data_IF_170615221351
#
_entry.id   IF_170615221351
#
_cell.length_a   1.000
_cell.length_b   1.000
_cell.length_c   1.000
_cell.angle_alpha   90.00
_cell.angle_beta   90.00
_cell.angle_gamma   90.00
#
_symmetry.space_group_name_H-M   'P 1'
#
loop_
_entity.id
_entity.type
_entity.pdbx_description
1 polymer ?
#
# COMPACT_ATOMS: atom_id res chain seq x y z
N UNK A 1 62.31 -30.38 -46.43
CA UNK A 1 61.75 -29.52 -45.40
C UNK A 1 59.97 -29.39 -45.21
N UNK A 2 59.51 -30.38 -44.16
CA UNK A 2 59.88 -31.28 -43.62
C UNK A 2 58.37 -31.10 -42.19
N UNK A 3 58.06 -32.33 -42.40
CA UNK A 3 56.32 -32.29 -41.60
C UNK A 3 56.54 -31.97 -39.72
N UNK A 4 55.83 -31.77 -39.29
CA UNK A 4 55.17 -32.39 -37.91
C UNK A 4 53.89 -31.88 -37.66
N UNK A 5 52.86 -32.92 -37.18
CA UNK A 5 51.72 -33.39 -35.87
C UNK A 5 52.40 -33.40 -35.14
N UNK A 6 51.98 -32.93 -33.35
CA UNK A 6 52.23 -34.06 -32.51
C UNK A 6 51.42 -33.40 -31.52
N UNK A 7 50.92 -34.03 -30.40
CA UNK A 7 50.35 -33.99 -28.75
C UNK A 7 50.26 -32.65 -28.27
N UNK A 8 49.01 -32.40 -27.89
CA UNK A 8 48.77 -33.15 -26.53
C UNK A 8 49.42 -32.36 -24.93
N UNK A 9 48.69 -31.74 -24.50
CA UNK A 9 48.59 -32.04 -22.84
C UNK A 9 47.26 -31.24 -22.37
N UNK A 10 46.93 -32.51 -22.08
CA UNK A 10 45.79 -32.42 -20.68
C UNK A 10 46.58 -31.25 -19.14
N UNK A 11 45.95 -31.01 -18.88
CA UNK A 11 45.95 -29.85 -17.46
C UNK A 11 44.72 -29.25 -16.72
N UNK A 12 43.79 -31.25 -16.49
CA UNK A 12 43.32 -31.02 -15.35
C UNK A 12 44.05 -30.20 -13.99
N UNK A 13 43.21 -29.52 -13.29
CA UNK A 13 43.18 -29.03 -11.81
C UNK A 13 42.25 -27.87 -11.53
N UNK A 14 41.05 -28.04 -11.48
CA UNK A 14 40.68 -28.18 -9.62
C UNK A 14 40.53 -26.56 -9.25
N UNK A 15 39.24 -26.41 -9.26
CA UNK A 15 39.04 -26.16 -7.71
C UNK A 15 37.02 -25.95 -8.01
N UNK A 16 36.55 -26.65 -7.26
CA UNK A 16 35.29 -27.27 -7.40
C UNK A 16 34.35 -25.88 -6.43
N UNK A 17 33.79 -24.87 -7.06
CA UNK A 17 32.97 -24.51 -6.30
C UNK A 17 31.39 -25.19 -6.39
N UNK A 18 31.54 -26.42 -5.87
CA UNK A 18 30.22 -26.87 -5.11
C UNK A 18 29.61 -26.48 -4.15
N UNK A 19 28.88 -25.22 -4.94
CA UNK A 19 27.30 -24.24 -4.63
C UNK A 19 26.60 -25.67 -3.75
N UNK A 20 27.30 -25.37 -2.27
CA UNK A 20 26.33 -26.07 -1.58
C UNK A 20 24.66 -25.62 -1.22
N UNK A 21 24.07 -25.84 -2.24
CA UNK A 21 22.85 -24.98 -3.03
C UNK A 21 21.85 -26.18 -1.50
N UNK A 22 21.92 -26.11 -0.54
CA UNK A 22 21.23 -26.78 0.84
C UNK A 22 21.21 -25.32 1.26
N UNK A 23 21.84 -24.74 1.28
CA UNK A 23 22.19 -23.77 2.49
C UNK A 23 21.55 -22.54 2.15
N UNK A 24 21.17 -21.73 2.85
CA UNK A 24 20.39 -20.44 2.48
C UNK A 24 21.24 -19.55 3.36
N UNK A 25 21.72 -18.44 2.55
CA UNK A 25 22.92 -17.85 2.70
C UNK A 25 21.99 -16.38 3.35
N UNK A 26 21.98 -15.77 4.09
CA UNK A 26 21.32 -14.35 5.15
C UNK A 26 22.49 -13.59 4.35
N UNK A 27 22.15 -12.50 4.07
CA UNK A 27 23.16 -11.22 4.34
C UNK A 27 22.26 -9.96 5.53
N UNK A 28 22.88 -9.38 6.58
CA UNK A 28 21.69 -8.50 7.25
C UNK A 28 22.84 -7.35 7.20
N UNK A 29 22.28 -6.69 6.48
CA UNK A 29 22.95 -4.78 6.54
C UNK A 29 22.23 -4.10 7.41
N UNK A 30 22.48 -3.44 8.07
CA UNK A 30 22.32 -2.60 9.62
C UNK A 30 22.97 -1.29 9.16
N UNK A 31 21.73 -0.05 9.21
CA UNK A 31 22.32 1.52 10.11
C UNK A 31 22.39 1.61 10.52
N UNK A 32 23.02 2.97 10.79
CA UNK A 32 22.80 3.71 12.20
C UNK A 32 22.00 4.98 11.60
N UNK A 33 20.70 5.96 13.20
CA UNK A 33 19.72 6.40 12.19
C UNK A 33 19.89 7.56 11.52
N UNK A 34 19.15 7.72 10.53
CA UNK A 34 18.84 8.59 9.54
C UNK A 34 16.87 8.97 10.25
N UNK A 35 16.82 10.27 10.41
CA UNK A 35 15.42 11.00 10.65
C UNK A 35 14.28 9.90 10.60
N UNK A 36 14.15 8.85 9.48
CA UNK A 36 13.06 8.32 8.73
C UNK A 36 13.29 6.61 8.33
N UNK A 37 14.40 6.23 8.66
CA UNK A 37 14.30 5.05 8.47
C UNK A 37 14.46 4.46 7.16
N UNK A 38 15.10 5.19 5.96
CA UNK A 38 15.18 4.88 4.96
C UNK A 38 16.80 4.33 4.62
N UNK A 39 16.71 2.79 3.65
CA UNK A 39 18.49 2.59 3.20
C UNK A 39 18.48 3.04 2.56
N UNK A 40 19.69 3.50 2.04
CA UNK A 40 20.54 4.71 1.57
C UNK A 40 21.62 3.27 0.19
N UNK A 41 20.69 3.21 -0.61
CA UNK A 41 21.41 2.15 -1.92
C UNK A 41 22.66 2.38 -2.41
N UNK A 42 22.46 4.01 -2.79
CA UNK A 42 23.50 4.55 -3.70
C UNK A 42 24.69 4.80 -2.65
N UNK A 43 24.48 4.78 -0.71
CA UNK A 43 25.27 5.10 -0.26
C UNK A 43 25.94 3.96 0.93
N UNK A 44 26.50 2.81 1.00
CA UNK A 44 26.92 2.20 1.92
C UNK A 44 27.78 2.39 3.05
N UNK A 45 27.93 4.32 2.98
CA UNK A 45 29.30 4.56 4.23
C UNK A 45 28.04 4.28 5.44
N UNK A 46 28.97 3.90 6.57
CA UNK A 46 28.62 3.43 7.61
C UNK A 46 26.92 2.54 8.21
N UNK A 47 27.25 1.74 6.74
CA UNK A 47 26.58 0.11 7.02
C UNK A 47 27.22 -0.97 7.56
N UNK A 48 26.87 -1.54 8.84
CA UNK A 48 27.31 -2.74 9.63
C UNK A 48 26.67 -3.95 8.31
N UNK A 49 27.42 -4.78 8.36
CA UNK A 49 27.04 -6.29 7.27
C UNK A 49 27.42 -7.53 8.11
N UNK A 50 26.39 -8.46 8.27
CA UNK A 50 26.78 -9.58 8.93
C UNK A 50 26.18 -10.55 8.02
N UNK A 51 26.72 -11.53 8.03
CA UNK A 51 26.20 -13.07 6.83
C UNK A 51 26.38 -14.05 7.86
N UNK A 52 25.36 -14.65 7.40
CA UNK A 52 24.89 -16.07 8.19
C UNK A 52 24.76 -17.07 7.30
N UNK A 53 24.87 -18.38 7.63
CA UNK A 53 24.85 -19.04 6.82
C UNK A 53 23.83 -20.32 7.49
N UNK A 54 22.58 -20.55 7.04
CA UNK A 54 21.66 -21.22 7.85
C UNK A 54 21.25 -22.80 7.10
N UNK A 55 20.97 -23.46 7.49
CA UNK A 55 20.28 -25.10 7.60
C UNK A 55 19.24 -25.33 7.81
N UNK A 56 18.90 -24.52 9.48
CA UNK A 56 17.56 -25.59 10.38
C UNK A 56 16.63 -23.59 10.26
N UNK A 57 15.38 -24.43 10.81
CA UNK A 57 14.46 -23.32 11.55
C UNK A 57 15.02 -22.34 12.62
N UNK A 58 15.04 -21.04 12.76
CA UNK A 58 15.74 -20.27 13.48
C UNK A 58 14.92 -18.80 13.04
N UNK A 59 15.63 -18.06 14.55
CA UNK A 59 15.26 -16.43 14.22
C UNK A 59 16.35 -15.50 14.17
N UNK A 60 16.30 -14.22 13.32
CA UNK A 60 17.06 -13.64 13.68
C UNK A 60 16.48 -12.44 14.77
N UNK A 61 17.33 -12.44 15.39
CA UNK A 61 17.40 -11.71 16.70
C UNK A 61 18.23 -10.10 16.81
N UNK A 62 17.54 -9.06 17.70
CA UNK A 62 18.28 -7.67 17.53
C UNK A 62 18.09 -7.95 18.98
N UNK A 63 20.31 -8.14 19.49
CA UNK A 63 20.22 -7.51 20.96
C UNK A 63 21.10 -6.34 20.87
N UNK A 64 22.47 -6.59 21.24
CA UNK A 64 23.25 -5.85 20.71
C UNK A 64 24.01 -5.25 19.34
N UNK A 65 24.45 -6.43 18.64
CA UNK A 65 23.91 -6.96 16.93
C UNK A 65 22.74 -7.95 16.45
N UNK A 66 22.94 -8.17 15.36
CA UNK A 66 22.03 -9.30 14.92
C UNK A 66 22.81 -10.49 14.77
N UNK A 67 21.86 -11.14 15.72
CA UNK A 67 22.16 -12.65 15.79
C UNK A 67 21.29 -13.70 14.90
N UNK A 68 21.71 -14.96 14.41
CA UNK A 68 21.25 -16.39 14.64
C UNK A 68 20.91 -17.25 15.44
N UNK A 69 19.61 -17.18 15.62
CA UNK A 69 19.49 -18.41 17.41
C UNK A 69 18.73 -19.52 16.98
N UNK A 70 18.98 -20.84 16.98
CA UNK A 70 18.02 -22.39 16.05
C UNK A 70 17.53 -22.62 17.53
N UNK A 71 16.40 -21.92 17.61
CA UNK A 71 15.28 -22.54 18.80
C UNK A 71 14.12 -22.81 17.81
N UNK A 72 12.73 -23.65 19.13
CA UNK A 72 11.46 -23.82 18.95
C UNK A 72 10.96 -22.47 19.80
N UNK A 73 11.71 -22.33 20.66
CA UNK A 73 10.96 -21.38 21.66
C UNK A 73 11.00 -20.11 21.13
N UNK A 74 9.84 -18.81 21.83
CA UNK A 74 10.04 -17.77 21.25
C UNK A 74 11.38 -17.19 21.96
N UNK A 75 11.29 -16.33 20.69
CA UNK A 75 12.91 -15.24 21.60
C UNK A 75 12.19 -13.85 21.74
N UNK A 76 12.34 -13.33 22.56
CA UNK A 76 12.75 -11.72 22.42
C UNK A 76 13.43 -10.82 21.86
N UNK A 77 12.90 -9.86 21.38
CA UNK A 77 13.29 -8.77 20.42
C UNK A 77 13.71 -9.39 18.95
N UNK A 78 13.08 -10.54 18.52
CA UNK A 78 12.89 -11.45 17.36
C UNK A 78 12.82 -10.43 16.19
N UNK A 79 13.62 -9.84 15.24
CA UNK A 79 13.46 -9.45 13.74
C UNK A 79 12.67 -9.82 12.93
N UNK A 80 12.80 -11.39 12.59
CA UNK A 80 12.05 -12.29 11.59
C UNK A 80 12.33 -14.00 11.79
N UNK A 81 11.17 -14.43 12.14
CA UNK A 81 11.65 -16.47 12.15
C UNK A 81 11.57 -16.29 10.60
N UNK A 82 12.51 -17.70 10.66
CA UNK A 82 12.81 -18.60 9.24
C UNK A 82 12.23 -20.02 9.70
N UNK A 83 11.41 -20.66 8.87
CA UNK A 83 11.15 -21.86 8.76
C UNK A 83 11.31 -22.56 7.69
N UNK A 84 11.92 -23.76 7.54
CA UNK A 84 12.70 -24.89 6.69
C UNK A 84 10.97 -25.82 6.45
N UNK A 85 10.66 -25.98 5.32
CA UNK A 85 9.22 -27.10 5.21
C UNK A 85 9.77 -27.91 3.36
N UNK A 86 10.07 -28.94 3.68
CA UNK A 86 10.29 -29.67 2.25
C UNK A 86 11.31 -28.77 1.55
N UNK A 87 12.63 -28.56 2.31
CA UNK A 87 13.88 -28.07 1.71
C UNK A 87 13.75 -26.14 1.31
N UNK A 88 12.79 -26.20 1.27
CA UNK A 88 12.13 -24.34 1.23
C UNK A 88 12.19 -23.58 2.26
N UNK A 89 12.67 -22.64 2.42
CA UNK A 89 12.46 -21.35 3.71
C UNK A 89 11.70 -20.59 3.62
N UNK A 90 10.73 -20.50 4.54
CA UNK A 90 9.47 -19.39 4.81
C UNK A 90 9.70 -18.38 5.63
N UNK A 91 9.69 -16.98 5.51
CA UNK A 91 9.93 -16.20 6.02
C UNK A 91 8.57 -16.08 7.09
N UNK A 92 8.40 -15.83 7.99
CA UNK A 92 7.53 -16.12 9.08
C UNK A 92 7.36 -14.26 9.55
N UNK A 93 5.83 -13.57 9.14
CA UNK A 93 5.59 -12.06 9.73
C UNK A 93 4.72 -12.45 10.90
N UNK A 94 5.31 -12.30 12.23
CA UNK A 94 4.60 -12.31 13.18
C UNK A 94 3.54 -11.58 13.30
N UNK A 95 3.40 -9.81 12.58
CA UNK A 95 2.62 -9.03 12.92
C UNK A 95 1.27 -9.38 11.87
N UNK A 96 1.08 -10.26 11.15
CA UNK A 96 0.05 -11.00 10.22
C UNK A 96 -1.18 -11.39 11.39
N UNK A 97 -2.07 -9.68 11.38
CA UNK A 97 -3.61 -10.36 12.35
C UNK A 97 -4.21 -11.25 11.70
N UNK A 98 -4.89 -12.28 12.17
CA UNK A 98 -5.34 -13.48 11.30
C UNK A 98 -6.79 -12.78 11.50
N UNK A 99 -7.53 -11.55 12.00
CA UNK A 99 -8.66 -10.91 12.15
C UNK A 99 -9.42 -10.12 10.97
N UNK A 100 -8.48 -10.11 9.72
CA UNK A 100 -8.90 -9.01 8.25
C UNK A 100 -9.66 -10.56 7.39
N UNK A 101 -10.13 -11.43 7.68
CA UNK A 101 -10.94 -12.11 7.17
C UNK A 101 -12.22 -12.82 7.93
N UNK A 102 -12.50 -12.25 9.21
CA UNK A 102 -13.82 -12.18 9.98
C UNK A 102 -14.38 -10.98 10.53
N UNK A 103 -13.67 -9.88 10.42
CA UNK A 103 -14.43 -8.52 10.06
C UNK A 103 -15.20 -7.72 8.65
N UNK A 104 -15.23 -8.55 7.72
CA UNK A 104 -16.14 -8.33 7.19
C UNK A 104 -17.49 -8.75 6.95
N UNK A 105 -17.96 -9.90 7.95
CA UNK A 105 -18.98 -9.88 8.03
C UNK A 105 -19.79 -10.59 9.53
N UNK A 106 -20.02 -9.46 10.10
CA UNK A 106 -20.78 -9.57 11.61
C UNK A 106 -20.60 -8.68 12.37
N UNK A 107 -21.24 -7.72 13.35
CA UNK A 107 -20.98 -6.76 14.37
C UNK A 107 -19.98 -5.94 14.24
N UNK A 108 -20.68 -4.65 13.76
CA UNK A 108 -20.69 -3.28 14.76
C UNK A 108 -21.80 -2.81 14.79
N UNK A 109 -22.52 -3.48 15.66
CA UNK A 109 -23.58 -2.42 16.63
C UNK A 109 -22.90 -2.14 17.93
N UNK A 110 -22.62 -0.94 17.89
CA UNK A 110 -22.85 -0.33 19.85
C UNK A 110 -21.89 -0.42 20.28
N UNK A 111 -20.30 -0.10 20.38
CA UNK A 111 -20.07 1.25 21.55
C UNK A 111 -18.93 1.22 21.13
N UNK A 112 -18.74 2.60 21.30
CA UNK A 112 -17.31 3.53 22.07
C UNK A 112 -17.18 3.10 22.72
N UNK A 113 -16.19 2.07 22.91
CA UNK A 113 -15.18 1.71 24.33
C UNK A 113 -14.35 2.23 23.75
N UNK A 114 -13.53 3.36 24.48
CA UNK A 114 -12.34 4.23 25.00
C UNK A 114 -11.67 2.69 25.46
N UNK A 115 -10.63 2.39 24.52
CA UNK A 115 -9.86 1.37 24.93
C UNK A 115 -8.66 2.52 25.12
N UNK A 116 -8.52 2.10 26.36
CA UNK A 116 -7.74 2.66 27.33
C UNK A 116 -6.32 2.13 26.69
N UNK A 117 -5.29 3.47 25.98
CA UNK A 117 -4.16 2.93 25.85
C UNK A 117 -3.38 2.46 26.87
N UNK A 118 -3.42 1.40 27.31
CA UNK A 118 -2.43 0.87 28.45
C UNK A 118 -2.30 -0.73 28.11
N UNK A 119 -1.05 -0.74 27.64
CA UNK A 119 -0.27 -1.72 27.72
C UNK A 119 -0.61 -3.04 26.38
N UNK A 120 -0.53 -2.67 25.18
CA UNK A 120 0.06 -3.59 24.20
C UNK A 120 0.81 -3.02 23.44
N UNK A 121 2.30 -3.78 23.79
CA UNK A 121 3.36 -3.10 22.99
C UNK A 121 3.14 -3.60 21.68
N UNK A 122 3.13 -2.84 21.04
CA UNK A 122 3.43 -2.47 19.23
C UNK A 122 4.11 -4.00 19.18
N UNK A 123 3.65 -4.96 18.98
CA UNK A 123 4.60 -6.52 18.78
C UNK A 123 4.87 -6.36 17.35
N UNK A 124 6.32 -6.12 16.46
CA UNK A 124 7.07 -6.19 15.21
C UNK A 124 6.83 -5.11 15.01
N UNK A 125 8.33 -4.89 13.83
CA UNK A 125 8.64 -3.86 12.76
C UNK A 125 7.38 -4.41 11.45
N UNK A 126 7.31 -3.78 10.36
CA UNK A 126 6.91 -3.65 9.33
C UNK A 126 7.66 -4.55 8.38
N UNK A 127 6.98 -5.51 7.82
CA UNK A 127 7.68 -6.07 6.47
C UNK A 127 8.07 -5.66 5.13
N UNK A 128 8.97 -4.91 4.93
CA UNK A 128 8.67 -4.27 3.36
C UNK A 128 9.73 -5.33 2.27
N UNK A 129 8.83 -5.73 1.29
CA UNK A 129 9.99 -6.17 0.28
C UNK A 129 10.39 -4.91 -0.28
N UNK A 130 11.57 -5.23 -1.17
CA UNK A 130 12.35 -4.60 -1.65
C UNK A 130 12.09 -4.76 -3.57
N UNK A 131 11.11 -3.80 -4.10
CA UNK A 131 10.87 -4.21 -5.54
C UNK A 131 12.15 -3.95 -6.41
N UNK A 132 12.60 -4.27 -7.60
CA UNK A 132 13.88 -3.98 -8.03
C UNK A 132 13.21 -4.39 -9.66
N UNK A 133 14.22 -4.60 -10.41
CA UNK A 133 13.94 -3.99 -11.98
C UNK A 133 13.12 -5.10 -12.20
N UNK A 134 13.07 -6.47 -11.68
CA UNK A 134 12.23 -7.47 -12.21
C UNK A 134 10.69 -7.04 -12.32
N UNK A 135 10.19 -5.84 -11.07
CA UNK A 135 9.13 -5.43 -10.57
C UNK A 135 7.99 -6.43 -9.88
N UNK A 136 6.90 -5.89 -9.76
CA UNK A 136 5.82 -6.98 -8.74
C UNK A 136 4.59 -6.57 -9.51
N UNK A 137 3.79 -7.49 -9.63
CA UNK A 137 2.21 -7.11 -9.90
C UNK A 137 1.34 -6.95 -8.62
N UNK A 138 0.81 -5.61 -9.08
CA UNK A 138 0.09 -4.94 -7.50
C UNK A 138 -1.44 -5.63 -7.50
N UNK A 139 -1.77 -5.31 -6.77
CA UNK A 139 -3.21 -5.51 -6.14
C UNK A 139 -3.47 -4.34 -5.58
N UNK A 140 -5.13 -4.61 -4.97
CA UNK A 140 -5.97 -3.64 -4.43
C UNK A 140 -5.51 -3.78 -3.02
N UNK A 141 -5.59 -3.16 -2.12
CA UNK A 141 -5.20 -3.49 -0.74
C UNK A 141 -3.94 -2.96 -0.54
N UNK A 142 -2.94 -2.87 -1.47
CA UNK A 142 -1.63 -3.48 -1.55
C UNK A 142 -0.53 -1.86 -1.06
N UNK A 143 0.10 -1.92 -0.24
CA UNK A 143 1.11 -1.00 0.10
C UNK A 143 2.34 -0.47 -0.38
N UNK A 144 2.16 0.49 -1.12
CA UNK A 144 3.85 0.97 -1.47
C UNK A 144 4.61 1.17 -1.15
N UNK A 145 6.04 1.89 -0.83
CA UNK A 145 6.10 3.39 -0.69
C UNK A 145 7.88 3.55 -1.43
N UNK A 146 7.70 4.78 -1.85
CA UNK A 146 8.30 5.47 -2.51
C UNK A 146 9.70 6.42 -1.66
N UNK A 147 10.74 5.85 -1.49
CA UNK A 147 11.60 7.30 -0.52
C UNK A 147 10.11 6.59 1.50
N UNK A 148 9.96 8.37 1.82
CA UNK A 148 9.12 8.22 2.57
C UNK A 148 7.79 8.61 2.27
N UNK A 149 7.13 8.39 1.11
CA UNK A 149 5.44 8.54 0.69
C UNK A 149 5.49 7.45 0.63
N UNK A 150 3.83 7.21 1.27
CA UNK A 150 3.39 5.78 1.51
C UNK A 150 2.01 5.97 0.50
N UNK A 151 1.48 5.00 -0.78
CA UNK A 151 0.62 4.81 -1.29
C UNK A 151 -0.22 3.61 -0.88
N UNK A 152 -1.43 3.56 -0.62
CA UNK A 152 -2.30 2.42 0.15
C UNK A 152 -3.14 2.39 -1.85
N UNK A 153 -3.00 1.34 -2.52
CA UNK A 153 -4.12 0.97 -3.71
C UNK A 153 -5.48 0.51 -3.36
N UNK A 154 -6.37 1.88 -3.41
CA UNK A 154 -7.86 1.23 -3.48
C UNK A 154 -8.55 0.70 -4.30
N UNK A 155 -8.27 1.21 -5.84
CA UNK A 155 -8.84 0.23 -6.81
C UNK A 155 -7.81 0.48 -8.28
N UNK A 156 -8.26 -0.76 -8.71
CA UNK A 156 -7.25 -1.08 -9.91
C UNK A 156 -8.44 -1.01 -10.99
N UNK A 157 -8.53 0.01 -11.88
CA UNK A 157 -9.60 -0.35 -12.84
C UNK A 157 -8.94 -0.22 -14.06
N UNK A 158 -8.80 -1.30 -14.44
CA UNK A 158 -8.45 -1.57 -16.43
C UNK A 158 -9.44 -1.45 -17.83
N UNK A 159 -10.35 -1.57 -17.15
CA UNK A 159 -11.69 -1.90 -18.19
C UNK A 159 -12.10 -0.61 -18.04
N UNK A 160 -12.54 0.11 -19.24
CA UNK A 160 -13.31 1.32 -19.50
C UNK A 160 -14.60 0.86 -19.90
N UNK A 161 -15.73 1.39 -18.36
CA UNK A 161 -16.99 1.04 -18.54
C UNK A 161 -17.50 2.12 -19.46
N UNK A 162 -18.22 1.35 -20.68
CA UNK A 162 -19.10 2.32 -21.26
C UNK A 162 -20.50 2.40 -21.09
N UNK A 163 -20.76 3.65 -20.55
CA UNK A 163 -22.02 3.45 -19.88
C UNK A 163 -23.22 3.79 -20.68
N UNK A 164 -23.99 2.59 -20.98
CA UNK A 164 -25.28 2.99 -21.74
C UNK A 164 -26.07 3.20 -20.84
N UNK A 165 -26.56 4.59 -21.61
CA UNK A 165 -27.80 5.40 -20.80
C UNK A 165 -28.82 4.51 -20.61
N UNK A 166 -29.36 3.96 -19.54
CA UNK A 166 -30.07 3.72 -18.76
C UNK A 166 -31.11 4.48 -18.12
N UNK A 167 -32.05 5.18 -19.34
CA UNK A 167 -33.21 6.11 -18.96
C UNK A 167 -34.05 5.42 -18.25
N UNK A 168 -34.48 4.98 -16.77
CA UNK A 168 -35.55 4.15 -16.29
C UNK A 168 -36.83 5.32 -16.11
N UNK A 169 -37.70 5.39 -16.12
CA UNK A 169 -38.81 5.72 -16.30
C UNK A 169 -39.68 6.03 -15.41
N UNK A 170 -40.04 7.41 -14.75
CA UNK A 170 -41.20 7.25 -13.51
C UNK A 170 -42.21 6.35 -13.07
N UNK A 171 -42.39 6.02 -12.00
CA UNK A 171 -43.23 6.12 -11.09
C UNK A 171 -43.24 6.63 -9.85
N UNK A 172 -44.30 7.77 -9.96
CA UNK A 172 -44.51 8.32 -8.88
C UNK A 172 -45.96 7.71 -7.65
N UNK A 173 -45.44 6.80 -6.50
CA UNK A 173 -46.19 6.73 -5.69
C UNK A 173 -45.79 7.71 -4.66
N UNK A 174 -47.26 8.84 -4.40
CA UNK A 174 -47.34 9.02 -3.15
C UNK A 174 -47.77 8.55 -1.84
N UNK A 175 -47.08 9.07 -0.54
CA UNK A 175 -48.02 8.51 1.00
C UNK A 175 -47.35 9.36 1.62
N UNK A 176 -48.53 9.97 2.18
CA UNK A 176 -47.78 10.84 3.28
C UNK A 176 -47.71 10.39 5.06
N UNK A 177 -46.44 11.31 5.04
CA UNK A 177 -45.99 11.01 6.80
C UNK A 177 -44.87 12.68 6.40
N UNK A 178 -44.76 12.99 7.27
CA UNK A 178 -44.28 14.51 7.41
C UNK A 178 -42.87 14.89 6.82
N UNK A 179 -43.37 15.68 5.33
CA UNK A 179 -42.15 15.08 4.24
C UNK A 179 -40.73 15.25 4.36
N UNK A 180 -39.53 14.42 4.66
CA UNK A 180 -38.60 14.43 4.94
C UNK A 180 -37.90 15.23 4.02
N UNK A 181 -36.90 16.00 4.23
CA UNK A 181 -36.55 17.39 3.06
C UNK A 181 -34.67 17.06 3.38
N UNK A 182 -34.40 17.21 1.77
CA UNK A 182 -32.87 17.13 1.76
C UNK A 182 -32.76 18.51 2.40
N UNK A 183 -31.57 18.89 3.70
CA UNK A 183 -31.20 20.21 4.20
C UNK A 183 -30.41 21.08 2.89
N UNK A 184 -29.94 20.43 2.35
CA UNK A 184 -29.39 21.41 0.86
C UNK A 184 -30.47 21.79 0.00
N UNK A 185 -31.02 21.28 -0.51
CA UNK A 185 -31.69 21.37 -1.43
C UNK A 185 -33.44 21.69 -1.16
N UNK A 186 -33.83 21.22 -0.15
CA UNK A 186 -35.18 21.72 0.52
C UNK A 186 -36.36 20.50 -0.28
N UNK A 187 -35.92 19.55 -1.03
CA UNK A 187 -36.71 18.65 -1.74
C UNK A 187 -36.54 17.72 -0.69
N UNK A 188 -37.92 17.26 -1.39
CA UNK A 188 -38.00 15.94 -0.81
C UNK A 188 -38.23 14.63 -1.58
N UNK A 189 -37.79 14.90 -3.04
CA UNK A 189 -37.30 13.87 -3.76
C UNK A 189 -36.41 12.67 -3.61
N UNK A 190 -37.06 11.46 -3.07
CA UNK A 190 -35.84 10.75 -2.80
C UNK A 190 -36.08 9.01 -4.56
N UNK A 191 -35.28 9.26 -4.56
CA UNK A 191 -35.12 7.94 -5.84
C UNK A 191 -34.08 6.76 -4.88
N UNK A 192 -34.14 5.92 -6.07
CA UNK A 192 -32.91 4.58 -6.04
C UNK A 192 -31.72 5.32 -6.15
N UNK A 193 -31.38 5.96 -7.23
CA UNK A 193 -30.20 6.37 -7.94
C UNK A 193 -29.80 7.73 -7.15
N UNK A 194 -30.49 8.40 -6.54
CA UNK A 194 -30.20 10.11 -5.49
C UNK A 194 -31.44 9.47 -4.41
N UNK A 195 -31.14 8.91 -3.64
CA UNK A 195 -31.66 8.30 -2.29
C UNK A 195 -31.19 9.92 -0.91
N UNK A 196 -32.51 10.11 -0.38
CA UNK A 196 -32.27 10.87 1.15
C UNK A 196 -31.45 10.19 2.44
N UNK A 197 -30.06 10.21 2.17
CA UNK A 197 -29.05 10.00 3.44
C UNK A 197 -29.33 10.36 4.29
N UNK A 198 -28.74 9.74 5.49
CA UNK A 198 -28.23 10.28 6.91
C UNK A 198 -26.64 10.32 7.19
N UNK A 199 -26.13 11.02 6.40
CA UNK A 199 -24.64 10.82 6.37
C UNK A 199 -23.48 10.95 7.84
N UNK A 200 -24.33 11.72 8.68
CA UNK A 200 -23.83 12.29 9.94
C UNK A 200 -24.61 12.19 11.28
N UNK A 201 -24.01 12.12 12.46
CA UNK A 201 -25.00 12.20 13.71
C UNK A 201 -25.63 13.36 14.22
N UNK A 202 -26.21 13.91 12.94
CA UNK A 202 -26.80 15.11 13.18
C UNK A 202 -28.70 14.32 13.53
N UNK A 203 -29.20 15.22 14.16
CA UNK A 203 -30.46 14.87 15.37
C UNK A 203 -31.86 15.57 13.84
N UNK A 204 -32.84 15.10 14.38
CA UNK A 204 -34.05 15.84 13.73
C UNK A 204 -34.44 15.46 12.42
N UNK A 205 -34.95 16.73 11.75
CA UNK A 205 -34.57 16.41 9.37
C UNK A 205 -33.76 17.49 9.48
N UNK A 206 -32.70 17.77 9.76
CA UNK A 206 -31.65 18.56 9.54
C UNK A 206 -30.53 17.46 9.11
N UNK A 207 -30.48 16.35 9.74
CA UNK A 207 -29.50 15.16 9.34
C UNK A 207 -29.85 14.23 7.82
N UNK A 208 -31.03 14.94 6.93
CA UNK A 208 -30.89 13.93 5.69
C UNK A 208 -30.69 14.89 4.31
N UNK A 209 -29.66 14.16 3.90
CA UNK A 209 -29.45 15.12 2.62
C UNK A 209 -29.27 14.03 1.51
N UNK A 210 -29.51 14.43 0.16
CA UNK A 210 -29.59 13.50 -1.01
C UNK A 210 -27.92 12.94 -1.30
N UNK A 211 -27.77 11.82 -2.13
CA UNK A 211 -26.63 11.38 -2.29
C UNK A 211 -26.02 12.31 -2.99
N UNK A 212 -26.69 13.04 -4.37
CA UNK A 212 -25.91 13.89 -5.10
C UNK A 212 -25.87 15.30 -4.53
N UNK A 213 -26.61 15.96 -3.50
CA UNK A 213 -26.19 17.02 -2.99
C UNK A 213 -25.02 16.93 -2.11
N UNK A 214 -24.89 15.54 -0.97
CA UNK A 214 -23.92 15.23 -0.09
C UNK A 214 -22.51 15.10 -1.09
N UNK A 215 -22.56 14.38 -2.66
CA UNK A 215 -21.38 14.75 -3.39
C UNK A 215 -21.19 15.81 -4.03
N UNK A 216 -21.69 16.85 -4.28
CA UNK A 216 -21.65 18.10 -4.76
C UNK A 216 -20.68 18.63 -3.69
N UNK A 217 -21.50 18.59 -2.18
CA UNK A 217 -20.96 19.58 -1.27
C UNK A 217 -19.49 18.87 -0.93
N UNK A 218 -19.09 17.68 -0.76
CA UNK A 218 -17.84 17.40 -0.59
C UNK A 218 -17.02 17.89 -2.05
N UNK A 219 -17.65 17.58 -3.13
CA UNK A 219 -16.78 18.23 -3.61
C UNK A 219 -15.94 20.00 -3.87
N UNK A 220 -17.14 20.81 -3.37
CA UNK A 220 -16.64 21.67 -2.61
C UNK A 220 -15.28 22.06 -1.96
N UNK A 221 -14.98 21.13 -1.09
CA UNK A 221 -14.31 21.19 -0.02
C UNK A 221 -13.00 20.11 -0.68
N UNK A 222 -12.84 20.11 -2.17
CA UNK A 222 -11.72 19.12 -2.41
C UNK A 222 -11.06 19.81 -2.97
N UNK A 223 -9.17 20.28 -2.63
CA UNK A 223 -9.06 21.09 -3.62
C UNK A 223 -8.36 19.57 -4.33
N UNK A 224 -8.76 19.97 -5.70
CA UNK A 224 -8.03 19.02 -6.89
C UNK A 224 -6.63 19.78 -7.77
N UNK A 225 -5.89 18.65 -8.17
CA UNK A 225 -4.84 19.03 -8.91
C UNK A 225 -4.94 18.13 -9.97
N UNK A 226 -4.79 18.79 -11.33
CA UNK A 226 -4.56 17.74 -12.67
C UNK A 226 -3.53 17.93 -13.02
N UNK A 227 -3.02 17.00 -13.80
CA UNK A 227 -2.07 16.72 -14.88
C UNK A 227 -2.54 15.74 -16.15
N UNK A 228 -2.00 15.80 -17.15
CA UNK A 228 -2.55 14.52 -17.59
C UNK A 228 -3.41 13.12 -17.62
N UNK A 229 -1.74 12.53 -16.77
CA UNK A 229 -1.55 11.57 -16.48
C UNK A 229 -1.76 11.30 -14.81
N UNK A 230 -2.49 12.37 -14.40
CA UNK A 230 -2.77 12.35 -12.46
C UNK A 230 -3.59 13.18 -12.01
N UNK A 231 -4.46 12.46 -11.61
CA UNK A 231 -5.54 13.52 -10.93
C UNK A 231 -5.72 13.57 -9.11
N UNK A 232 -5.23 14.44 -8.54
CA UNK A 232 -5.28 14.82 -7.10
C UNK A 232 -5.71 15.28 -6.47
N UNK A 233 -6.85 14.48 -5.70
CA UNK A 233 -7.75 15.44 -4.28
C UNK A 233 -7.03 15.48 -3.38
N UNK A 234 -7.40 16.08 -2.53
CA UNK A 234 -6.58 16.83 -1.14
C UNK A 234 -8.12 17.28 -0.46
N UNK A 235 -7.71 16.66 1.02
CA UNK A 235 -8.68 17.18 1.97
C UNK A 235 -8.54 17.62 3.41
N UNK A 236 -8.26 18.55 4.31
CA UNK A 236 -8.60 18.67 5.55
C UNK A 236 -9.06 17.77 6.34
N UNK A 237 -10.40 17.93 6.57
CA UNK A 237 -11.40 16.91 6.88
C UNK A 237 -12.37 17.00 5.89
N UNK A 238 -13.11 15.86 5.86
CA UNK A 238 -14.56 15.66 5.09
C UNK A 238 -15.56 15.61 6.36
N UNK A 239 -15.55 16.35 7.06
CA UNK A 239 -16.52 16.82 8.72
C UNK A 239 -17.85 17.51 8.22
N UNK A 240 -18.85 16.66 9.05
CA UNK A 240 -20.05 17.56 8.78
C UNK A 240 -20.03 19.32 9.21
N UNK A 241 -20.81 20.51 8.79
CA UNK A 241 -20.13 21.81 8.93
C UNK A 241 -21.32 21.90 10.77
N UNK A 242 -21.82 20.67 10.37
CA UNK A 242 -22.98 20.71 12.04
C UNK A 242 -22.76 20.09 12.93
N UNK A 243 -22.51 19.17 13.07
CA UNK A 243 -22.06 18.61 14.14
C UNK A 243 -20.67 17.71 14.15
N UNK A 244 -19.84 18.43 13.40
CA UNK A 244 -18.03 17.71 12.83
C UNK A 244 -17.63 16.06 12.70
N UNK A 245 -19.13 15.68 12.83
CA UNK A 245 -18.57 14.31 12.50
C UNK A 245 -17.69 14.02 10.83
N UNK A 246 -16.67 13.29 10.99
CA UNK A 246 -15.79 12.88 9.71
C UNK A 246 -16.14 11.99 9.06
N UNK A 247 -17.05 12.02 8.05
CA UNK A 247 -17.65 11.65 6.89
C UNK A 247 -16.43 9.96 6.45
N UNK A 248 -17.00 8.40 6.49
CA UNK A 248 -15.77 7.55 6.45
C UNK A 248 -15.78 7.42 5.12
N UNK A 249 -15.29 7.13 4.22
CA UNK A 249 -15.01 7.15 2.75
C UNK A 249 -16.20 5.70 2.46
N UNK A 250 -16.28 4.83 3.40
CA UNK A 250 -17.80 4.26 3.33
C UNK A 250 -18.54 4.29 4.19
N UNK A 251 -19.79 4.73 4.04
CA UNK A 251 -21.04 4.94 5.37
C UNK A 251 -22.07 3.96 4.88
N UNK A 252 -22.60 3.57 5.96
CA UNK A 252 -24.17 3.08 5.57
C UNK A 252 -25.12 4.22 6.29
N UNK A 253 -26.08 4.27 5.33
CA UNK A 253 -27.49 5.14 5.61
C UNK A 253 -28.31 3.91 4.99
N UNK A 254 -29.12 3.83 6.37
CA UNK A 254 -30.00 2.55 6.40
C UNK A 254 -29.86 1.33 6.50
N UNK A 255 -29.71 0.59 5.43
CA UNK A 255 -29.32 -0.69 5.28
C UNK A 255 -28.17 -0.76 4.22
N UNK A 256 -27.98 0.31 3.46
CA UNK A 256 -26.87 0.55 1.98
C UNK A 256 -26.00 0.85 2.35
N UNK A 257 -24.49 0.54 1.84
CA UNK A 257 -23.50 1.33 2.21
C UNK A 257 -23.39 1.94 0.85
N UNK A 258 -22.68 3.45 0.89
CA UNK A 258 -22.10 4.10 0.12
C UNK A 258 -20.71 4.70 0.04
N UNK A 259 -20.28 4.91 -1.07
CA UNK A 259 -18.98 4.78 -0.96
C UNK A 259 -18.48 6.58 -1.19
N UNK A 260 -17.86 7.20 -0.89
CA UNK A 260 -17.64 8.99 -0.63
C UNK A 260 -16.48 8.73 -2.20
N UNK A 261 -15.96 7.62 -2.50
CA UNK A 261 -14.76 7.88 -2.97
C UNK A 261 -15.29 7.44 -4.60
N UNK A 262 -16.51 7.33 -4.67
CA UNK A 262 -17.53 7.29 -5.85
C UNK A 262 -17.26 8.95 -6.78
N UNK A 263 -17.02 9.71 -6.10
CA UNK A 263 -16.81 11.11 -6.11
C UNK A 263 -16.26 11.78 -7.40
N UNK A 264 -15.55 10.77 -7.96
CA UNK A 264 -14.25 11.39 -8.57
C UNK A 264 -13.86 10.39 -9.93
N UNK A 265 -14.10 9.41 -10.38
CA UNK A 265 -13.40 7.98 -10.30
C UNK A 265 -13.85 8.73 -12.61
N UNK A 266 -12.77 8.47 -13.12
CA UNK A 266 -12.53 8.72 -14.75
C UNK A 266 -13.37 7.48 -15.42
N UNK A 267 -13.95 7.75 -16.03
CA UNK A 267 -14.94 7.10 -17.27
C UNK A 267 -14.78 6.88 -18.44
N UNK A 268 -13.55 7.34 -18.66
CA UNK A 268 -12.60 7.57 -20.04
C UNK A 268 -11.47 6.66 -20.27
N UNK A 269 -10.98 6.63 -19.38
CA UNK A 269 -9.56 5.61 -19.04
C UNK A 269 -9.35 5.05 -18.28
N UNK A 270 -8.27 3.56 -18.52
CA UNK A 270 -8.23 3.25 -17.50
C UNK A 270 -6.84 3.91 -16.04
N UNK A 271 -7.17 3.30 -14.76
CA UNK A 271 -6.54 4.08 -13.95
C UNK A 271 -6.11 3.04 -12.46
N UNK A 272 -5.22 4.08 -11.97
CA UNK A 272 -4.88 3.13 -10.67
C UNK A 272 -5.10 4.39 -9.22
N UNK A 273 -6.25 4.27 -8.56
CA UNK A 273 -6.59 4.83 -7.52
C UNK A 273 -6.00 5.08 -6.21
N UNK A 274 -5.20 5.66 -5.46
CA UNK A 274 -4.38 5.16 -4.46
C UNK A 274 -4.69 6.12 -3.08
N UNK A 275 -4.90 6.31 -2.19
CA UNK A 275 -4.64 6.88 -1.11
C UNK A 275 -3.65 7.06 -0.49
N UNK A 276 -3.11 8.03 0.33
CA UNK A 276 -2.27 8.62 1.46
C UNK A 276 -2.45 9.52 2.77
N UNK A 277 -2.23 9.21 3.30
CA UNK A 277 -2.23 10.08 4.55
C UNK A 277 -0.89 10.70 4.99
N UNK A 278 -0.96 12.18 4.91
CA UNK A 278 0.12 13.09 5.71
C UNK A 278 -0.28 12.70 6.88
N UNK A 279 0.96 12.28 7.58
CA UNK A 279 1.05 12.08 9.23
C UNK A 279 2.16 12.90 9.79
N UNK A 280 2.06 14.62 9.95
CA UNK A 280 3.17 15.13 10.27
C UNK A 280 2.90 15.39 11.56
N UNK A 281 4.28 14.68 12.21
CA UNK A 281 4.88 14.57 13.44
C UNK A 281 4.45 12.73 14.07
N UNK A 282 5.10 12.51 15.34
CA UNK A 282 4.88 11.79 16.35
C UNK A 282 3.58 11.96 17.12
N UNK A 283 3.15 13.23 16.55
CA UNK A 283 1.53 13.89 17.38
C UNK A 283 0.66 13.12 16.54
N UNK A 284 -0.66 13.02 17.11
CA UNK A 284 -1.87 12.56 16.37
C UNK A 284 -2.38 13.85 16.61
N UNK A 285 -2.20 14.82 15.47
CA UNK A 285 -3.15 16.08 15.56
C UNK A 285 -3.82 16.05 14.15
N UNK A 286 -4.95 16.09 14.29
CA UNK A 286 -6.59 16.00 13.60
C UNK A 286 -6.45 17.03 12.48
N UNK A 287 -4.79 17.50 11.86
CA UNK A 287 -4.76 18.32 10.57
C UNK A 287 -4.27 17.50 9.78
N UNK A 288 -4.73 16.35 9.38
CA UNK A 288 -3.83 15.17 8.16
C UNK A 288 -4.42 14.80 7.18
N UNK A 289 -3.64 16.46 6.32
CA UNK A 289 -4.34 16.23 5.04
C UNK A 289 -4.30 15.02 4.16
N UNK A 290 -4.96 14.38 3.95
CA UNK A 290 -5.21 12.80 3.45
C UNK A 290 -6.02 13.43 2.25
N UNK A 291 -5.61 12.20 0.90
CA UNK A 291 -5.79 12.42 -0.03
C UNK A 291 -5.99 10.98 -1.15
N UNK A 292 -6.47 11.58 -2.12
CA UNK A 292 -6.19 10.31 -3.09
C UNK A 292 -5.53 11.02 -4.57
N UNK A 293 -4.66 9.72 -5.21
CA UNK A 293 -4.72 10.22 -6.49
C UNK A 293 -4.87 9.04 -7.20
N UNK A 294 -4.98 9.40 -8.22
CA UNK A 294 -6.10 9.05 -9.56
C UNK A 294 -4.87 9.06 -10.69
N UNK A 295 -4.00 8.04 -10.75
CA UNK A 295 -2.77 8.04 -12.23
C UNK A 295 -3.62 7.16 -13.52
N UNK A 296 -4.06 7.77 -13.90
CA UNK A 296 -4.66 7.70 -15.80
C UNK A 296 -3.64 7.34 -16.53
N UNK A 297 -4.00 6.30 -16.99
CA UNK A 297 -3.16 5.74 -18.41
C UNK A 297 -3.94 5.95 -19.30
N UNK A 298 -3.94 7.37 -19.88
CA UNK A 298 -4.27 7.82 -21.25
C UNK A 298 -3.99 7.41 -22.02
N UNK A 299 -4.10 6.91 -22.71
CA UNK A 299 -3.46 6.17 -24.10
C UNK A 299 -1.80 5.38 -24.25
N UNK A 300 -1.08 5.64 -23.20
CA UNK A 300 -0.26 5.00 -22.59
C UNK A 300 -0.27 3.68 -21.43
N UNK A 301 0.59 2.82 -22.12
CA UNK A 301 1.18 1.64 -21.42
C UNK A 301 1.74 1.92 -20.17
N UNK A 302 2.73 2.68 -20.27
CA UNK A 302 3.73 2.94 -18.77
C UNK A 302 3.52 4.49 -18.07
N UNK A 303 3.76 4.38 -17.54
CA UNK A 303 3.77 5.81 -16.67
C UNK A 303 4.94 5.69 -15.65
N UNK A 304 5.90 6.92 -15.93
CA UNK A 304 7.02 7.53 -14.85
C UNK A 304 6.96 8.08 -13.76
N UNK A 305 7.06 7.47 -12.87
CA UNK A 305 7.28 8.36 -11.46
C UNK A 305 8.64 8.81 -10.59
N UNK A 306 8.11 10.46 -10.25
CA UNK A 306 9.58 10.34 -9.58
C UNK A 306 9.05 11.97 -9.29
N UNK A 307 10.31 12.06 -8.98
CA UNK A 307 10.10 13.60 -7.92
C UNK A 307 10.85 15.15 -9.10
N UNK A 308 10.71 14.60 -10.73
CA UNK A 308 11.35 15.78 -11.43
C UNK A 308 9.96 16.26 -12.13
N UNK A 309 9.81 17.17 -12.83
CA UNK A 309 8.88 17.49 -13.71
C UNK A 309 8.75 17.13 -14.71
N UNK A 310 9.80 16.18 -15.44
CA UNK A 310 9.96 15.20 -16.72
C UNK A 310 9.17 14.00 -16.74
N UNK A 311 8.50 13.74 -14.85
CA UNK A 311 8.19 12.38 -15.12
C UNK A 311 6.16 12.65 -14.91
N UNK A 312 5.46 11.30 -15.16
CA UNK A 312 3.88 11.29 -16.18
C UNK A 312 3.24 11.45 -14.44
N UNK A 313 3.55 11.54 -13.60
CA UNK A 313 3.01 11.16 -12.22
C UNK A 313 4.51 12.04 -11.45
N UNK A 314 4.10 13.34 -10.51
CA UNK A 314 4.91 13.73 -9.84
C UNK A 314 4.62 13.53 -8.33
N UNK A 315 5.67 13.77 -7.38
CA UNK A 315 5.60 13.26 -6.28
C UNK A 315 6.97 14.14 -5.35
N UNK A 316 6.04 15.24 -5.02
CA UNK A 316 6.72 16.06 -4.16
C UNK A 316 7.23 15.78 -2.99
N UNK A 317 8.61 14.80 -2.91
CA UNK A 317 9.21 14.66 -1.31
C UNK A 317 11.01 14.60 -2.33
N UNK A 318 11.31 14.49 -1.21
CA UNK A 318 13.04 14.98 -1.11
C UNK A 318 13.83 13.43 -1.36
N UNK A 319 12.76 12.47 -0.42
CA UNK A 319 13.32 11.22 -0.71
C UNK A 319 12.70 10.60 -1.66
N UNK A 320 12.05 10.99 -2.72
CA UNK A 320 11.73 10.38 -4.02
C UNK A 320 13.05 11.26 -4.92
N UNK A 321 13.40 10.11 -5.91
CA UNK A 321 14.67 10.36 -6.78
C UNK A 321 13.48 10.65 -7.84
N UNK A 322 14.59 11.23 -8.97
CA UNK A 322 14.31 12.17 -9.68
C UNK A 322 13.66 11.50 -10.94
N UNK A 323 13.83 9.72 -11.28
CA UNK A 323 12.74 8.94 -12.01
C UNK A 323 13.08 7.81 -11.16
N UNK A 324 12.02 7.72 -10.15
CA UNK A 324 12.24 6.40 -9.37
C UNK A 324 11.73 5.28 -9.45
N UNK A 325 10.69 5.57 -10.26
CA UNK A 325 9.25 4.20 -10.72
C UNK A 325 8.74 4.16 -11.49
N UNK A 326 8.66 2.83 -12.74
CA UNK A 326 7.70 2.86 -13.29
C UNK A 326 6.92 2.16 -13.20
N UNK A 327 5.50 2.04 -13.72
CA UNK A 327 3.92 1.59 -13.64
C UNK A 327 4.22 0.97 -15.33
N UNK A 328 3.87 -0.14 -15.18
CA UNK A 328 3.21 -1.08 -16.30
C UNK A 328 2.23 -1.57 -16.44
N UNK A 329 0.85 -1.31 -17.66
CA UNK A 329 -0.01 -2.15 -17.99
C UNK A 329 0.89 -3.50 -18.65
N UNK A 330 -0.03 -4.58 -18.38
CA UNK A 330 0.59 -5.30 -19.38
C UNK A 330 -0.30 -6.77 -18.95
N UNK A 331 -0.94 -7.45 -19.95
CA UNK A 331 -1.91 -8.52 -19.59
C UNK A 331 -3.14 -7.87 -18.67
N UNK A 332 -4.00 -6.86 -18.82
CA UNK A 332 -4.89 -6.24 -17.74
C UNK A 332 -4.31 -6.32 -16.62
N UNK A 333 -3.06 -5.92 -16.07
CA UNK A 333 -2.51 -5.99 -14.81
C UNK A 333 -1.19 -4.77 -14.85
N UNK A 334 -1.35 -4.52 -13.44
CA UNK A 334 -0.44 -3.38 -13.32
C UNK A 334 0.78 -4.15 -12.44
N UNK A 335 1.53 -3.36 -12.99
CA UNK A 335 3.43 -3.52 -12.47
C UNK A 335 3.63 -2.69 -11.89
N UNK A 336 4.44 -2.73 -10.77
CA UNK A 336 5.46 -1.98 -9.98
C UNK A 336 7.04 -2.31 -10.65
N UNK A 337 7.98 -0.86 -11.43
CA UNK A 337 9.28 -1.73 -11.22
C UNK A 337 9.94 -0.64 -10.33
N UNK A 338 11.13 -0.73 -9.53
CA UNK A 338 11.81 0.08 -9.22
C UNK A 338 12.94 0.75 -10.77
N UNK A 339 13.59 1.86 -10.66
CA UNK A 339 14.57 2.60 -11.57
C UNK A 339 15.49 2.94 -10.49
N UNK A 340 16.62 2.11 -10.23
CA UNK A 340 17.47 2.21 -9.45
C UNK A 340 17.68 3.55 -8.44
N UNK A 341 16.19 3.44 -7.09
CA UNK A 341 16.37 4.56 -6.62
C UNK A 341 17.13 4.68 -5.51
N UNK A 342 17.34 6.10 -5.21
CA UNK A 342 18.68 5.98 -4.06
C UNK A 342 18.01 5.68 -2.34
N UNK A 343 16.50 5.14 -2.45
CA UNK A 343 15.81 5.00 -1.51
C UNK A 343 15.03 3.74 -1.34
N UNK A 344 14.85 3.04 -2.44
CA UNK A 344 14.50 1.98 -2.68
C UNK A 344 13.10 1.82 -3.18
N UNK A 345 12.42 1.22 -3.59
CA UNK A 345 10.70 0.83 -3.68
C UNK A 345 10.28 -0.12 -3.12
N UNK A 346 9.55 0.15 -1.90
CA UNK A 346 9.00 -0.81 -1.15
C UNK A 346 7.58 -1.68 -1.32
N UNK A 347 7.05 -2.59 -1.13
CA UNK A 347 5.98 -3.20 -1.46
C UNK A 347 5.56 -3.82 0.69
N UNK A 348 4.52 -3.26 1.15
CA UNK A 348 3.97 -4.18 2.44
C UNK A 348 4.15 -5.33 2.13
N UNK A 349 4.42 -6.50 3.30
CA UNK A 349 3.94 -7.67 2.98
C UNK A 349 2.38 -8.04 4.01
N UNK A 350 2.20 -8.34 2.93
CA UNK A 350 0.71 -8.59 3.99
C UNK A 350 0.00 -10.12 3.61
N UNK A 351 1.42 -10.96 3.75
CA UNK A 351 1.12 -12.80 4.21
C UNK A 351 1.73 -12.94 5.25
N UNK A 352 0.86 -14.20 6.41
CA UNK A 352 1.71 -14.74 7.18
C UNK A 352 3.25 -15.47 6.83
N UNK A 353 2.76 -15.92 5.61
CA UNK A 353 4.61 -16.80 5.60
C UNK A 353 4.87 -16.33 3.80
N UNK A 354 6.10 -16.24 3.53
CA UNK A 354 6.28 -15.76 2.21
C UNK A 354 7.51 -17.04 2.00
N UNK A 355 7.50 -17.59 1.06
CA UNK A 355 8.14 -18.51 0.35
C UNK A 355 9.68 -17.23 -0.17
N UNK A 356 11.17 -17.70 0.35
CA UNK A 356 12.26 -17.02 0.30
C UNK A 356 12.27 -17.63 -0.81
N UNK A 357 12.80 -16.64 -1.66
CA UNK A 357 13.73 -16.47 -2.74
C UNK A 357 14.97 -16.41 -2.97
N UNK A 358 15.70 -16.52 -4.01
CA UNK A 358 17.03 -16.05 -4.16
C UNK A 358 16.80 -14.62 -5.19
N UNK A 359 17.80 -13.55 -4.28
CA UNK A 359 17.99 -12.13 -4.40
C UNK A 359 16.69 -10.76 -4.24
N UNK A 360 15.79 -11.85 -2.90
CA UNK A 360 14.53 -11.09 -2.44
C UNK A 360 15.49 -10.26 -1.49
N UNK A 361 14.96 -9.40 -1.05
CA UNK A 361 15.35 -8.63 -0.31
C UNK A 361 14.39 -7.89 0.53
N UNK A 362 14.12 -8.01 1.84
CA UNK A 362 13.50 -7.81 3.03
C UNK A 362 13.75 -6.14 3.98
N UNK A 363 13.19 -5.17 4.03
CA UNK A 363 13.78 -4.14 4.79
C UNK A 363 12.43 -4.01 5.98
N UNK A 364 13.10 -4.01 7.56
CA UNK A 364 12.68 -4.32 8.77
C UNK A 364 13.04 -3.18 9.23
N UNK A 365 12.36 -2.22 9.56
CA UNK A 365 13.06 -0.45 10.38
C UNK A 365 14.47 -0.34 9.08
N UNK A 366 15.17 -0.51 10.42
CA UNK A 366 16.52 -0.10 10.34
C UNK A 366 17.43 -1.50 10.17
N UNK A 367 17.17 -2.85 9.29
CA UNK A 367 17.44 -3.82 8.89
C UNK A 367 17.48 -4.33 7.39
N UNK A 368 17.87 -4.35 6.02
CA UNK A 368 17.73 -4.56 5.10
C UNK A 368 18.84 -6.22 4.98
N UNK A 369 17.76 -7.17 4.94
CA UNK A 369 17.47 -8.56 4.83
C UNK A 369 17.95 -8.88 3.15
N UNK A 370 18.70 -8.99 3.03
CA UNK A 370 18.79 -10.05 1.53
C UNK A 370 19.49 -11.49 1.57
N UNK A 371 18.92 -12.35 0.84
CA UNK A 371 18.47 -13.80 0.63
C UNK A 371 19.31 -14.18 -0.33
N UNK A 372 20.74 -14.73 -0.80
CA UNK A 372 21.26 -15.46 -1.55
C UNK A 372 21.35 -16.87 -1.93
#
# INVERSE_FOLDING_TARGET
MGNCKSQCDQMSLSSSDNVDCTRLVILVKTWQKDAYSLFDYENAANVQEQKFAISNEGYLVIQNDIEWIETKSLVKNQLCKIKKRNENYFLVNPNFNKNCKKQAIQKNEETNMIINKTGLEKFGKKFWNVIHEDGIQLQEGDVIKLGRVKFSIRQIALEVKTQEQRCDNESSYSITSDQITCRICCSSQNSSNNPLLNPCMCSGSIKYVHLECLKIWLRMKLESRQSDNCLVYLWKNLECELCKYNYPSKFKSDDTYYDLAELCKPNDSPYLMMEFTKKQGQQLDWNNNSGIYIWKFQNVSELRIGRSNDTDIRVNDISVSRKHAKLVINDNKVYLFDNHSKFGTLNLIRSERILIQRGMEIQMGRSLISFQ
#
